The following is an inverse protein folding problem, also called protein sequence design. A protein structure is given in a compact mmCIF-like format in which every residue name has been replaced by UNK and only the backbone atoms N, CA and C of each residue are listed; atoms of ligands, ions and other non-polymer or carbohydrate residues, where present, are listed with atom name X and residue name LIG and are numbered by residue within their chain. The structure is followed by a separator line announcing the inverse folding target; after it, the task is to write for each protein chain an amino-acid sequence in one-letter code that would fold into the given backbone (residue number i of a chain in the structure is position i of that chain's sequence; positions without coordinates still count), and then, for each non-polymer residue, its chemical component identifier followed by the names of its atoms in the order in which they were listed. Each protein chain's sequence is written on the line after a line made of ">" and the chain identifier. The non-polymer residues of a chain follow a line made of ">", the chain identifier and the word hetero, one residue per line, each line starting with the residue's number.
data_IF_647592738585
#
_entry.id   IF_647592738585
#
_cell.length_a   1.000
_cell.length_b   1.000
_cell.length_c   1.000
_cell.angle_alpha   90.00
_cell.angle_beta   90.00
_cell.angle_gamma   90.00
#
_symmetry.space_group_name_H-M   'P 1'
#
loop_
_entity.id
_entity.type
_entity.pdbx_description
1 polymer ?
#
# COMPACT_ATOMS: atom_id res chain seq x y z
N UNK A 1 -10.80 -0.84 22.84
CA UNK A 1 -11.19 0.91 22.75
C UNK A 1 -11.18 0.82 21.24
N UNK A 2 -12.49 0.61 20.37
CA UNK A 2 -12.30 0.65 19.21
C UNK A 2 -12.51 1.74 18.88
N UNK A 3 -11.45 1.93 18.07
CA UNK A 3 -10.97 3.42 17.21
C UNK A 3 -11.92 3.27 16.13
N UNK A 4 -13.20 3.84 16.53
CA UNK A 4 -14.08 4.17 15.20
C UNK A 4 -13.93 5.13 14.06
N UNK A 5 -13.00 5.09 13.05
CA UNK A 5 -12.44 6.45 12.33
C UNK A 5 -13.11 7.05 11.90
N UNK A 6 -13.81 8.33 12.26
CA UNK A 6 -15.39 8.88 11.47
C UNK A 6 -14.60 9.41 10.17
N UNK A 7 -13.92 9.10 9.34
CA UNK A 7 -13.74 9.71 8.19
C UNK A 7 -13.25 8.45 7.37
N UNK A 8 -14.01 7.15 7.48
CA UNK A 8 -14.05 5.40 6.22
C UNK A 8 -14.79 6.79 5.68
N UNK A 9 -14.17 8.09 4.54
CA UNK A 9 -14.75 7.64 3.95
C UNK A 9 -14.66 6.85 2.78
N UNK A 10 -15.98 6.38 1.99
CA UNK A 10 -15.65 4.90 1.28
C UNK A 10 -15.01 5.50 0.19
N UNK A 11 -14.03 4.57 -0.27
CA UNK A 11 -13.20 5.35 -1.61
C UNK A 11 -14.26 5.50 -2.87
N UNK A 12 -14.15 6.97 -3.27
CA UNK A 12 -14.64 6.51 -4.85
C UNK A 12 -14.31 5.79 -5.31
N UNK A 13 -15.15 5.28 -6.72
CA UNK A 13 -14.78 4.45 -7.59
C UNK A 13 -13.83 4.25 -7.93
N UNK A 14 -12.91 5.43 -8.13
CA UNK A 14 -11.59 5.86 -8.71
C UNK A 14 -10.27 5.51 -8.01
N UNK A 15 -10.78 5.51 -6.37
CA UNK A 15 -9.86 5.53 -5.47
C UNK A 15 -9.80 3.86 -5.30
N UNK A 16 -11.18 3.40 -5.52
CA UNK A 16 -11.00 1.82 -5.35
C UNK A 16 -10.50 1.15 -6.62
N UNK A 17 -10.46 1.32 -7.68
CA UNK A 17 -9.45 1.08 -9.01
C UNK A 17 -7.80 1.66 -8.42
N UNK A 18 -7.21 2.14 -7.79
CA UNK A 18 -6.39 2.73 -7.38
C UNK A 18 -5.64 1.70 -6.04
N UNK A 19 -6.21 1.87 -5.48
CA UNK A 19 -6.15 0.61 -4.52
C UNK A 19 -5.86 -0.53 -4.60
N UNK A 20 -6.66 -0.96 -5.53
CA UNK A 20 -7.25 -2.61 -6.30
C UNK A 20 -5.33 -2.29 -6.64
N UNK A 21 -5.07 -1.57 -7.91
CA UNK A 21 -3.72 -1.88 -8.58
C UNK A 21 -2.50 -1.42 -7.92
N UNK A 22 -2.78 -0.72 -6.63
CA UNK A 22 -1.83 -0.96 -5.69
C UNK A 22 -1.57 -2.42 -5.04
N UNK A 23 -2.17 -2.86 -4.58
CA UNK A 23 -2.62 -3.98 -4.12
C UNK A 23 -1.94 -5.19 -4.39
N UNK A 24 -2.25 -5.27 -5.95
CA UNK A 24 -1.85 -5.75 -6.93
C UNK A 24 0.09 -5.91 -7.25
N UNK A 25 0.31 -4.49 -7.60
CA UNK A 25 1.36 -3.94 -7.43
C UNK A 25 2.17 -4.40 -6.19
N UNK A 26 1.49 -4.20 -5.00
CA UNK A 26 2.44 -4.75 -3.72
C UNK A 26 2.38 -6.03 -3.26
N UNK A 27 1.01 -6.88 -3.91
CA UNK A 27 1.39 -8.48 -3.74
C UNK A 27 2.45 -9.52 -4.99
N UNK A 28 2.62 -8.00 -6.10
CA UNK A 28 3.61 -8.84 -7.10
C UNK A 28 5.09 -8.78 -6.46
N UNK A 29 5.19 -7.31 -5.80
CA UNK A 29 6.40 -7.45 -5.63
C UNK A 29 6.58 -7.94 -4.15
N UNK A 30 5.84 -8.37 -3.53
CA UNK A 30 5.88 -9.01 -2.30
C UNK A 30 6.04 -10.74 -2.61
N UNK A 31 5.71 -11.74 -4.06
CA UNK A 31 5.69 -12.44 -4.50
C UNK A 31 6.75 -13.17 -4.57
N UNK A 32 8.34 -12.73 -4.60
CA UNK A 32 9.35 -13.36 -4.70
C UNK A 32 10.10 -12.93 -2.74
N UNK A 33 9.03 -12.51 -1.45
CA UNK A 33 9.22 -12.61 -0.50
C UNK A 33 9.89 -11.22 -0.08
N UNK A 34 10.85 -10.51 -1.07
CA UNK A 34 11.32 -9.43 -0.93
C UNK A 34 10.92 -8.08 -1.60
N UNK A 35 11.16 -6.68 -0.89
CA UNK A 35 10.24 -5.47 -1.36
C UNK A 35 12.50 -4.63 -1.94
N UNK A 36 12.32 -4.53 -3.07
CA UNK A 36 13.60 -3.92 -3.53
C UNK A 36 13.29 -2.60 -3.46
N UNK A 37 13.96 -1.39 -2.63
CA UNK A 37 14.37 -0.21 -3.41
C UNK A 37 13.31 0.50 -4.58
N UNK A 38 13.64 -0.20 -5.79
CA UNK A 38 13.29 0.84 -6.77
C UNK A 38 11.24 0.33 -6.84
N UNK A 39 11.39 -1.06 -6.19
CA UNK A 39 9.71 -1.27 -6.35
C UNK A 39 9.40 -0.38 -4.85
N UNK A 40 9.57 0.03 -3.92
CA UNK A 40 9.12 0.38 -3.20
C UNK A 40 8.78 1.92 -3.39
N UNK A 41 9.87 2.03 -4.37
CA UNK A 41 9.63 3.62 -5.21
C UNK A 41 8.73 3.79 -5.96
N UNK A 42 8.49 2.74 -6.87
CA UNK A 42 7.36 2.57 -8.12
C UNK A 42 5.88 2.58 -7.17
N UNK A 43 5.78 1.73 -5.79
CA UNK A 43 4.38 1.71 -5.27
C UNK A 43 4.58 3.62 -4.41
N UNK A 44 5.42 4.05 -4.04
CA UNK A 44 5.49 5.19 -3.75
C UNK A 44 4.82 6.16 -5.14
N UNK A 45 4.95 6.08 -5.99
CA UNK A 45 5.02 6.48 -7.42
C UNK A 45 3.53 6.41 -7.77
N UNK A 46 3.14 5.28 -7.50
CA UNK A 46 1.51 4.91 -7.82
C UNK A 46 0.50 5.25 -6.78
N UNK A 47 1.12 5.67 -5.87
CA UNK A 47 0.00 6.19 -4.83
C UNK A 47 0.35 7.68 -5.00
N UNK A 48 1.39 8.04 -5.26
CA UNK A 48 1.51 9.69 -5.90
C UNK A 48 0.70 9.85 -7.03
N UNK A 49 0.82 9.43 -8.16
CA UNK A 49 0.09 9.10 -9.65
C UNK A 49 -1.32 9.80 -9.80
N UNK A 50 -2.12 9.54 -9.05
CA UNK A 50 -3.40 9.83 -9.06
C UNK A 50 -3.79 11.38 -8.45
N UNK A 51 -2.07 11.74 -7.85
CA UNK A 51 -1.83 13.55 -7.31
C UNK A 51 -2.49 13.79 -6.22
N UNK A 52 -3.55 12.47 -5.24
CA UNK A 52 -4.18 12.80 -3.92
C UNK A 52 -3.58 11.56 -3.50
N UNK A 53 -2.75 11.74 -1.86
CA UNK A 53 -2.24 10.51 -1.09
C UNK A 53 -3.95 10.68 -0.27
N UNK A 54 -4.66 8.97 -0.14
CA UNK A 54 -5.36 8.94 0.59
C UNK A 54 -5.36 8.59 1.69
N UNK A 55 -5.97 8.50 3.14
CA UNK A 55 -5.64 7.53 4.39
C UNK A 55 -5.78 6.31 3.77
N UNK A 56 -6.45 6.32 2.83
CA UNK A 56 -6.74 4.18 2.63
C UNK A 56 -5.54 3.80 1.93
N UNK A 57 -5.12 4.30 1.07
CA UNK A 57 -3.86 4.13 0.35
C UNK A 57 -2.33 4.38 1.20
N UNK A 58 -1.92 5.50 2.02
CA UNK A 58 -0.71 5.32 3.34
C UNK A 58 -1.68 3.89 3.93
N UNK A 59 -2.61 3.60 4.80
CA UNK A 59 -3.23 2.19 5.58
C UNK A 59 -2.48 0.90 4.69
N UNK A 60 -3.47 1.21 3.20
CA UNK A 60 -3.17 -0.16 2.78
C UNK A 60 -1.75 -0.55 2.62
N UNK A 61 -0.32 0.45 2.04
CA UNK A 61 0.97 0.19 2.02
C UNK A 61 1.82 0.15 3.54
N UNK A 62 0.77 0.43 4.79
CA UNK A 62 1.25 0.17 6.09
C UNK A 62 0.77 -1.38 5.95
N UNK A 63 -0.11 -1.88 6.04
CA UNK A 63 -1.25 -3.20 5.95
C UNK A 63 -0.12 -3.83 5.34
N UNK A 64 0.00 -3.70 3.72
CA UNK A 64 0.85 -4.65 2.85
C UNK A 64 2.16 -4.71 2.70
N UNK A 65 2.97 -3.89 3.14
CA UNK A 65 4.25 -3.62 2.99
C UNK A 65 4.72 -3.45 4.31
N UNK A 66 4.30 -2.87 5.72
CA UNK A 66 5.27 -2.04 6.49
C UNK A 66 4.79 -3.76 7.44
N UNK A 67 3.35 -3.99 7.38
CA UNK A 67 3.13 -5.12 8.44
C UNK A 67 4.01 -7.09 8.25
N UNK A 68 3.92 -6.91 6.75
CA UNK A 68 4.32 -8.13 5.78
C UNK A 68 6.07 -7.76 6.50
N UNK A 69 6.57 -6.34 6.08
CA UNK A 69 8.13 -6.92 6.55
C UNK A 69 8.23 -6.84 7.81
N UNK A 70 7.43 -6.04 9.04
CA UNK A 70 8.00 -6.53 10.53
C UNK A 70 7.45 -7.76 10.94
N UNK A 71 6.66 -8.53 10.30
CA UNK A 71 5.97 -10.18 10.48
C UNK A 71 7.50 -10.72 9.76
N UNK A 72 8.37 -10.55 9.01
CA UNK A 72 8.97 -10.87 8.35
C UNK A 72 8.32 -12.07 7.10
N UNK A 73 7.34 -11.89 6.71
CA UNK A 73 6.96 -11.88 5.28
C UNK A 73 7.48 -11.75 4.23
N UNK A 74 8.47 -10.40 4.73
CA UNK A 74 8.78 -9.60 3.32
C UNK A 74 10.42 -9.12 3.97
N UNK A 75 11.37 -9.10 3.03
CA UNK A 75 12.59 -8.75 3.17
C UNK A 75 12.54 -7.50 2.61
N UNK A 76 13.09 -6.21 3.58
CA UNK A 76 13.12 -5.34 2.52
C UNK A 76 14.83 -4.72 1.97
N UNK A 77 15.31 -5.39 0.42
CA UNK A 77 16.20 -5.00 0.13
C UNK A 77 16.64 -3.72 -0.49
N UNK A 78 17.41 -3.26 0.67
CA UNK A 78 18.47 -1.80 0.42
C UNK A 78 19.09 -1.31 -0.79
#
# INVERSE_FOLDING_TARGET
>A
MLVSRPNAQEPTPEEIRQLDKLKIRIDRAAADGKISKQEMEDIKIAVLADGKVSFQEMELYRKLVTDKIVTGELEYEF
#
